data_IF_378032094033
#
_entry.id   IF_378032094033
#
_cell.length_a   1.000
_cell.length_b   1.000
_cell.length_c   1.000
_cell.angle_alpha   90.00
_cell.angle_beta   90.00
_cell.angle_gamma   90.00
#
_symmetry.space_group_name_H-M   'P 1'
#
loop_
_entity.id
_entity.type
_entity.pdbx_description
1 polymer ?
#
# COMPACT_ATOMS: atom_id res chain seq x y z
N UNK A 1 -24.48 -1.40 -0.19
CA UNK A 1 -24.56 -2.45 0.31
C UNK A 1 -23.13 -2.14 -0.54
N UNK A 2 -21.57 -2.88 0.40
CA UNK A 2 -19.71 -2.88 0.09
C UNK A 2 -19.62 -4.36 -0.18
N UNK A 3 -19.36 -4.49 -1.16
CA UNK A 3 -19.10 -5.92 -1.69
C UNK A 3 -17.01 -6.06 -2.06
N UNK A 4 -16.62 -6.88 -1.83
CA UNK A 4 -15.76 -7.38 -2.09
C UNK A 4 -15.55 -7.90 -3.02
N UNK A 5 -14.64 -8.58 -3.68
CA UNK A 5 -13.74 -9.43 -4.88
C UNK A 5 -12.48 -9.24 -4.50
N UNK A 6 -11.84 -10.51 -5.55
CA UNK A 6 -10.46 -11.18 -5.21
C UNK A 6 -10.58 -11.87 -6.24
N UNK A 7 -9.47 -11.59 -7.22
CA UNK A 7 -9.28 -12.11 -8.48
C UNK A 7 -7.41 -12.27 -9.19
N UNK A 8 -7.15 -13.21 -9.84
CA UNK A 8 -5.40 -12.96 -10.27
C UNK A 8 -5.78 -12.27 -11.56
N UNK A 9 -4.83 -11.19 -11.51
CA UNK A 9 -4.25 -10.02 -13.04
C UNK A 9 -3.41 -11.05 -13.70
N UNK A 10 -3.37 -10.13 -14.68
CA UNK A 10 -2.16 -10.88 -15.58
C UNK A 10 -1.24 -9.05 -16.17
N UNK A 11 -0.44 -9.19 -14.98
CA UNK A 11 -0.09 -7.19 -15.49
C UNK A 11 0.90 -7.44 -16.84
N UNK A 12 1.81 -6.18 -17.27
CA UNK A 12 2.92 -6.39 -17.96
C UNK A 12 3.81 -6.50 -17.05
N UNK A 13 5.08 -7.16 -18.39
CA UNK A 13 6.23 -6.64 -16.92
C UNK A 13 6.82 -5.39 -16.18
N UNK A 14 6.35 -4.69 -17.18
CA UNK A 14 6.71 -2.93 -16.71
C UNK A 14 5.71 -3.19 -15.62
N UNK A 15 4.38 -3.59 -15.38
CA UNK A 15 3.65 -2.81 -14.17
C UNK A 15 3.84 -3.83 -13.16
N UNK A 16 4.57 -5.34 -13.19
CA UNK A 16 4.93 -6.28 -12.14
C UNK A 16 6.40 -5.66 -11.75
N UNK A 17 7.14 -4.91 -12.57
CA UNK A 17 8.42 -3.90 -12.24
C UNK A 17 7.59 -3.08 -11.02
N UNK A 18 6.82 -1.95 -11.18
CA UNK A 18 6.40 -1.40 -10.89
C UNK A 18 5.41 -1.59 -9.50
N UNK A 19 4.72 -2.65 -9.51
CA UNK A 19 4.09 -3.78 -8.01
C UNK A 19 5.05 -3.89 -7.17
N UNK A 20 6.32 -4.71 -7.38
CA UNK A 20 7.57 -4.92 -6.63
C UNK A 20 7.74 -3.59 -6.30
N UNK A 21 8.43 -2.69 -7.05
CA UNK A 21 9.32 -1.73 -6.10
C UNK A 21 7.97 -1.15 -5.16
N UNK A 22 6.91 -0.75 -5.34
CA UNK A 22 5.97 0.29 -4.57
C UNK A 22 5.22 -0.81 -3.60
N UNK A 23 5.56 -1.79 -3.34
CA UNK A 23 5.32 -3.48 -2.47
C UNK A 23 7.00 -2.68 -1.48
N UNK A 24 8.09 -2.76 -1.86
CA UNK A 24 9.09 -2.98 -1.65
C UNK A 24 9.24 -1.50 -0.67
N UNK A 25 8.84 -0.55 -1.07
CA UNK A 25 8.68 0.96 -0.55
C UNK A 25 8.09 0.48 0.58
N UNK A 26 7.23 0.17 0.17
CA UNK A 26 5.75 -0.03 1.38
C UNK A 26 6.39 -0.70 2.72
N UNK A 27 6.98 -1.98 2.45
CA UNK A 27 7.59 -2.36 3.52
C UNK A 27 8.49 -1.97 4.49
N UNK A 28 9.64 -1.26 3.62
CA UNK A 28 10.43 0.12 3.79
C UNK A 28 10.20 0.97 4.73
N UNK A 29 9.22 1.52 4.26
CA UNK A 29 8.50 2.77 4.90
C UNK A 29 7.91 2.17 6.08
N UNK A 30 7.26 1.26 5.91
CA UNK A 30 6.46 0.36 7.35
C UNK A 30 7.92 0.52 8.93
N UNK A 31 8.65 -0.35 8.07
CA UNK A 31 9.77 -0.58 8.98
C UNK A 31 10.33 0.57 9.87
N UNK A 32 10.51 1.70 8.86
CA UNK A 32 10.97 3.16 9.23
C UNK A 32 10.58 3.58 10.32
N UNK A 33 9.00 3.78 9.31
CA UNK A 33 8.14 3.88 10.90
C UNK A 33 8.14 2.97 12.32
N UNK A 34 8.26 2.21 12.33
CA UNK A 34 8.11 1.65 13.19
C UNK A 34 9.76 1.57 14.69
N UNK A 35 11.24 1.86 13.69
CA UNK A 35 12.49 1.92 14.14
C UNK A 35 12.52 3.47 14.63
N UNK A 36 12.06 4.27 13.97
CA UNK A 36 11.95 5.66 14.28
C UNK A 36 10.82 6.04 15.39
N UNK A 37 9.94 5.27 15.30
CA UNK A 37 8.96 5.49 17.07
C UNK A 37 9.66 4.62 18.25
N UNK A 38 10.77 3.84 17.91
CA UNK A 38 11.02 2.84 18.58
C UNK A 38 12.69 3.68 19.53
N UNK A 39 12.90 3.99 18.33
CA UNK A 39 14.25 4.82 18.83
C UNK A 39 13.69 6.50 20.02
N UNK A 40 12.55 7.02 19.33
CA UNK A 40 11.95 8.28 20.02
C UNK A 40 11.86 7.32 21.59
N UNK A 41 10.96 6.47 21.60
CA UNK A 41 10.82 5.65 23.02
C UNK A 41 12.04 5.41 24.13
N UNK A 42 12.86 5.19 23.28
CA UNK A 42 14.53 4.65 23.99
C UNK A 42 15.13 6.15 24.71
N UNK A 43 14.57 7.43 23.77
CA UNK A 43 15.17 8.40 23.80
C UNK A 43 14.56 9.51 24.98
N UNK A 44 12.98 9.30 25.23
CA UNK A 44 12.19 9.55 25.95
C UNK A 44 11.56 10.39 25.17
N UNK A 45 11.27 10.64 24.08
CA UNK A 45 10.64 11.65 23.48
C UNK A 45 9.03 11.03 22.92
N UNK A 46 8.15 12.08 22.35
CA UNK A 46 6.79 11.68 22.54
C UNK A 46 6.95 10.44 20.80
N UNK A 47 5.64 9.99 20.99
CA UNK A 47 5.40 8.59 19.88
C UNK A 47 4.79 9.28 18.47
N UNK A 48 5.58 9.88 17.27
CA UNK A 48 5.21 10.15 16.39
C UNK A 48 3.97 9.40 15.57
N UNK A 49 3.05 10.06 15.45
CA UNK A 49 1.43 9.85 14.66
C UNK A 49 2.13 8.99 13.23
N UNK A 50 1.25 8.52 12.06
CA UNK A 50 1.29 8.88 10.94
C UNK A 50 1.37 9.82 9.96
N UNK A 51 0.58 11.23 10.36
CA UNK A 51 0.69 12.56 9.71
C UNK A 51 2.26 13.33 10.26
N UNK A 52 2.42 13.12 11.62
CA UNK A 52 3.65 14.04 11.78
C UNK A 52 4.90 12.88 11.33
N UNK A 53 5.07 11.75 11.17
CA UNK A 53 5.75 10.87 10.38
C UNK A 53 5.96 11.21 8.77
N UNK A 54 4.71 11.65 8.33
CA UNK A 54 4.69 11.94 6.94
C UNK A 54 5.77 13.17 6.42
N UNK A 55 5.22 14.07 7.20
CA UNK A 55 5.49 15.51 7.25
C UNK A 55 7.14 15.54 7.44
N UNK A 56 7.55 15.27 8.62
CA UNK A 56 8.92 15.14 8.98
C UNK A 56 9.90 14.70 7.68
N UNK A 57 9.20 13.08 7.18
CA UNK A 57 9.91 12.29 6.17
C UNK A 57 10.21 13.12 5.00
N UNK A 58 9.12 14.10 4.78
CA UNK A 58 8.71 14.77 3.69
C UNK A 58 10.11 15.99 3.74
N UNK A 59 9.60 16.96 4.49
CA UNK A 59 10.11 18.24 4.68
C UNK A 59 11.46 18.06 5.51
N UNK A 60 11.98 17.13 6.75
CA UNK A 60 13.51 17.13 6.80
C UNK A 60 13.97 16.07 6.64
N UNK A 61 13.40 14.96 7.16
CA UNK A 61 14.46 13.56 6.51
C UNK A 61 15.12 13.93 5.34
N UNK A 62 14.07 13.77 4.29
CA UNK A 62 14.30 13.23 2.57
C UNK A 62 15.06 13.99 1.84
N UNK A 63 14.81 15.95 2.28
CA UNK A 63 15.60 16.78 1.87
C UNK A 63 17.01 16.65 2.38
N UNK A 64 17.80 16.04 3.54
CA UNK A 64 18.91 15.92 4.08
C UNK A 64 19.25 14.39 3.91
N UNK A 65 18.98 13.49 2.78
CA UNK A 65 19.36 12.29 2.98
C UNK A 65 18.24 11.90 1.34
N UNK A 66 19.50 12.33 0.31
CA UNK A 66 19.20 12.13 -0.96
C UNK A 66 19.03 10.91 -1.63
N UNK A 67 20.12 9.82 -1.28
CA UNK A 67 20.06 8.70 -1.21
C UNK A 67 18.86 7.84 -0.98
N UNK A 68 17.65 8.40 -0.52
CA UNK A 68 16.55 7.99 -0.17
C UNK A 68 15.29 8.75 -1.20
N UNK A 69 15.61 9.46 -2.27
CA UNK A 69 14.65 9.95 -2.85
C UNK A 69 13.47 8.55 -3.24
N UNK A 70 14.08 7.48 -4.04
CA UNK A 70 13.55 7.10 -4.40
C UNK A 70 12.40 6.53 -3.19
N UNK A 71 11.68 6.64 -2.76
CA UNK A 71 10.86 6.46 -1.75
C UNK A 71 9.42 7.25 -2.68
N UNK A 72 9.93 7.94 -3.13
CA UNK A 72 9.04 9.09 -3.66
C UNK A 72 8.71 8.74 -4.97
N UNK A 73 9.38 7.63 -5.76
CA UNK A 73 8.77 7.26 -7.46
C UNK A 73 7.70 6.23 -6.35
N UNK A 74 7.26 5.20 -5.26
CA UNK A 74 6.35 4.76 -5.13
C UNK A 74 5.06 5.86 -5.42
N UNK A 75 3.94 5.16 -5.56
CA UNK A 75 2.55 5.34 -5.80
C UNK A 75 2.20 6.12 -4.12
N UNK A 76 1.87 7.46 -3.64
CA UNK A 76 1.82 8.06 -2.78
C UNK A 76 0.72 7.21 -1.35
N UNK A 77 -0.21 7.18 -2.14
CA UNK A 77 -1.05 6.65 -1.20
C UNK A 77 -0.83 5.32 -0.53
N UNK A 78 -0.34 4.52 -1.63
CA UNK A 78 0.35 3.58 -0.93
C UNK A 78 1.74 3.42 0.30
N UNK A 79 2.21 4.16 -0.35
CA UNK A 79 3.13 4.62 0.96
C UNK A 79 2.48 5.42 2.41
N UNK A 80 1.39 5.83 2.56
CA UNK A 80 0.83 6.76 3.33
C UNK A 80 -0.04 5.43 3.72
N UNK A 81 -0.88 4.68 3.39
CA UNK A 81 -1.39 3.66 4.02
C UNK A 81 -0.15 2.73 4.93
N UNK A 82 0.60 2.71 4.47
CA UNK A 82 2.03 1.60 4.97
C UNK A 82 2.29 2.12 6.31
N UNK A 83 2.55 3.75 6.16
CA UNK A 83 2.91 4.35 7.55
C UNK A 83 1.37 4.16 8.61
N UNK A 84 0.17 4.10 7.85
CA UNK A 84 -1.04 4.59 8.79
C UNK A 84 -1.42 2.85 9.66
N UNK A 85 -0.80 1.72 8.47
CA UNK A 85 -0.85 0.14 9.44
C UNK A 85 -0.08 0.20 10.52
N UNK A 86 1.12 0.86 10.35
CA UNK A 86 2.49 1.05 11.32
C UNK A 86 1.72 1.31 12.97
N UNK A 87 1.36 2.56 12.18
CA UNK A 87 0.26 3.45 13.37
C UNK A 87 -0.77 2.49 13.75
N UNK A 88 -1.60 1.85 13.14
CA UNK A 88 -2.63 0.46 13.93
C UNK A 88 -1.98 0.06 14.76
N UNK A 89 -0.88 -0.87 14.26
CA UNK A 89 -0.08 -1.46 14.86
C UNK A 89 0.47 -1.25 16.44
N UNK A 90 0.84 0.05 16.28
CA UNK A 90 1.62 0.37 17.78
C UNK A 90 -0.42 0.81 18.58
N UNK A 91 -1.30 1.60 17.80
CA UNK A 91 -2.34 1.36 18.28
C UNK A 91 -2.92 -0.06 19.07
N UNK A 92 -2.99 -0.98 18.73
CA UNK A 92 -3.76 -2.28 19.15
C UNK A 92 -2.10 -3.11 20.29
N UNK A 93 -0.82 -2.70 20.01
CA UNK A 93 0.09 -2.91 21.11
C UNK A 93 -0.06 -2.05 22.64
N UNK A 94 -0.57 -0.77 22.26
CA UNK A 94 -0.87 0.46 23.35
C UNK A 94 -1.98 -0.14 24.14
N UNK A 95 -3.29 -0.83 23.37
CA UNK A 95 -4.13 -1.50 23.95
C UNK A 95 -4.18 -2.48 24.31
N UNK A 96 -3.31 -3.34 24.28
CA UNK A 96 -3.02 -4.51 24.59
C UNK A 96 -3.38 -5.52 23.86
N UNK A 97 -3.81 -5.12 22.79
CA UNK A 97 -4.40 -6.68 21.90
C UNK A 97 -3.74 -7.09 21.15
N UNK A 98 -2.18 -6.96 20.83
CA UNK A 98 -1.42 -7.43 20.60
C UNK A 98 -0.17 -6.92 20.78
N UNK A 99 1.21 -8.24 20.45
CA UNK A 99 2.30 -8.09 21.06
C UNK A 99 2.84 -6.52 20.31
N UNK A 100 4.24 -6.49 20.64
CA UNK A 100 5.03 -5.20 19.98
C UNK A 100 5.09 -5.09 18.16
N UNK A 101 5.02 -3.99 17.59
CA UNK A 101 4.98 -4.81 15.99
C UNK A 101 6.47 -4.94 15.77
N UNK A 102 6.35 -6.20 14.71
CA UNK A 102 7.54 -6.43 14.62
C UNK A 102 8.16 -6.28 12.71
N UNK A 103 9.09 -6.09 12.52
CA UNK A 103 9.87 -6.19 10.82
C UNK A 103 8.75 -6.32 10.09
N UNK A 104 8.71 -6.06 9.13
CA UNK A 104 8.24 -6.72 7.76
C UNK A 104 9.56 -7.01 7.12
N UNK A 105 9.40 -8.55 6.71
CA UNK A 105 10.61 -9.46 5.78
C UNK A 105 10.30 -9.86 4.35
N UNK A 106 10.96 -9.26 3.54
CA UNK A 106 10.32 -9.61 2.09
C UNK A 106 10.49 -11.21 2.28
N UNK A 107 9.72 -11.55 1.60
CA UNK A 107 9.48 -13.10 1.03
C UNK A 107 8.24 -14.16 2.69
N UNK A 108 8.03 -13.00 3.59
CA UNK A 108 7.27 -13.59 4.83
C UNK A 108 6.56 -13.09 5.03
N UNK A 109 6.67 -11.47 4.96
CA UNK A 109 5.28 -10.65 5.53
C UNK A 109 4.45 -10.58 4.29
N UNK A 110 3.35 -10.59 4.36
CA UNK A 110 2.62 -9.61 3.77
C UNK A 110 2.37 -8.50 3.66
N UNK A 111 2.73 -7.76 2.47
CA UNK A 111 3.07 -6.73 2.33
C UNK A 111 2.23 -6.44 0.63
N UNK A 112 1.22 -5.61 0.93
CA UNK A 112 0.29 -5.26 -0.46
C UNK A 112 0.52 -3.46 -1.37
N UNK A 113 0.11 -3.37 -2.57
CA UNK A 113 -0.31 -2.51 -2.90
C UNK A 113 -1.37 -1.80 -2.72
N UNK A 114 -1.66 -1.17 -1.93
CA UNK A 114 -3.07 -0.10 -1.52
C UNK A 114 -3.10 0.96 -2.91
N UNK A 115 -4.63 0.69 -2.69
CA UNK A 115 -4.98 2.04 -3.90
C UNK A 115 -6.41 2.44 -3.80
N UNK A 116 -6.39 4.01 -3.83
CA UNK A 116 -7.68 4.24 -3.66
C UNK A 116 -8.23 5.42 -4.73
N UNK A 117 -9.59 5.04 -4.77
CA UNK A 117 -10.56 5.69 -5.75
C UNK A 117 -10.15 7.52 -5.56
N UNK A 118 -9.49 8.35 -6.11
CA UNK A 118 -9.21 9.69 -5.90
C UNK A 118 -10.38 10.49 -6.61
N UNK A 119 -10.99 10.50 -8.39
CA UNK A 119 -11.42 10.95 -8.41
C UNK A 119 -12.50 9.50 -9.98
N UNK A 120 -13.66 10.22 -10.85
CA UNK A 120 -14.51 9.67 -11.36
C UNK A 120 -13.49 8.64 -12.31
N UNK A 121 -12.23 9.13 -12.92
CA UNK A 121 -11.81 8.51 -13.86
C UNK A 121 -10.57 7.31 -13.58
N UNK A 122 -10.38 7.35 -11.96
CA UNK A 122 -9.59 6.27 -11.51
C UNK A 122 -10.25 5.24 -10.79
N UNK A 123 -9.99 4.26 -10.74
CA UNK A 123 -10.34 2.45 -10.96
C UNK A 123 -11.50 2.14 -11.55
N UNK A 124 -11.31 2.35 -12.65
CA UNK A 124 -12.39 2.06 -13.62
C UNK A 124 -12.38 0.60 -14.11
N UNK A 125 -13.65 -0.50 -14.38
CA UNK A 125 -13.64 -1.79 -14.28
C UNK A 125 -14.31 -2.64 -15.56
N UNK A 126 -13.31 -2.67 -16.28
CA UNK A 126 -14.03 -3.39 -17.43
C UNK A 126 -14.05 -5.19 -17.58
N UNK A 127 -15.03 -5.69 -18.66
CA UNK A 127 -14.98 -7.01 -18.24
C UNK A 127 -13.70 -7.62 -18.29
N UNK A 128 -12.63 -7.62 -18.93
CA UNK A 128 -11.29 -8.65 -18.97
C UNK A 128 -10.06 -7.56 -18.40
N UNK A 129 -10.43 -6.18 -18.23
CA UNK A 129 -9.41 -4.98 -17.49
C UNK A 129 -9.88 -4.36 -16.50
N UNK A 130 -9.11 -3.73 -15.69
CA UNK A 130 -9.09 -3.15 -14.43
C UNK A 130 -8.13 -1.69 -14.71
N UNK A 131 -8.52 -0.32 -13.88
CA UNK A 131 -7.81 0.67 -14.15
C UNK A 131 -6.97 0.69 -12.89
N UNK A 132 -6.00 0.54 -12.68
CA UNK A 132 -5.43 1.03 -10.80
C UNK A 132 -4.29 1.73 -11.02
N UNK A 133 -4.80 2.87 -10.33
CA UNK A 133 -3.75 3.91 -9.90
C UNK A 133 -2.09 3.74 -9.80
N UNK A 134 -1.19 4.59 -10.70
CA UNK A 134 0.03 4.43 -10.82
C UNK A 134 0.05 3.31 -12.03
N UNK A 135 -0.63 2.45 -12.24
CA UNK A 135 -0.07 0.78 -13.36
C UNK A 135 -1.27 1.47 -14.60
N UNK A 136 -2.08 2.27 -14.50
CA UNK A 136 -2.88 2.02 -15.88
C UNK A 136 -3.99 0.54 -15.80
N UNK A 137 -4.29 0.57 -16.91
CA UNK A 137 -5.07 -0.81 -17.19
C UNK A 137 -4.25 -1.80 -17.37
N UNK A 138 -4.80 -2.69 -16.38
CA UNK A 138 -4.26 -4.13 -16.02
C UNK A 138 -5.18 -5.15 -16.35
N UNK A 139 -5.03 -6.25 -17.37
CA UNK A 139 -5.44 -7.66 -17.75
C UNK A 139 -6.44 -8.44 -16.16
N UNK A 140 -7.78 -8.64 -16.05
CA UNK A 140 -7.89 -10.01 -15.61
C UNK A 140 -8.05 -10.93 -15.63
N UNK A 141 -7.71 -11.93 -15.47
CA UNK A 141 -7.64 -13.60 -16.15
C UNK A 141 -8.67 -14.22 -16.24
N UNK A 142 -10.27 -14.08 -15.04
CA UNK A 142 -11.13 -14.21 -14.55
C UNK A 142 -12.40 -13.24 -15.40
N UNK A 143 -12.21 -13.08 -16.31
CA UNK A 143 -13.28 -12.11 -17.31
C UNK A 143 -14.48 -12.12 -16.80
N UNK A 144 -15.08 -10.90 -16.32
CA UNK A 144 -16.37 -10.44 -15.69
C UNK A 144 -16.85 -10.91 -14.52
N UNK A 145 -15.67 -11.55 -13.78
CA UNK A 145 -15.69 -11.82 -12.22
C UNK A 145 -15.65 -10.70 -11.18
N UNK A 146 -15.25 -9.61 -11.99
CA UNK A 146 -15.20 -8.37 -11.08
C UNK A 146 -16.47 -7.43 -11.98
N UNK A 147 -17.60 -6.96 -11.24
CA UNK A 147 -18.84 -6.33 -11.73
C UNK A 147 -18.00 -5.05 -12.31
N UNK A 148 -18.85 -4.45 -13.82
CA UNK A 148 -18.36 -3.61 -14.12
C UNK A 148 -18.70 -2.06 -14.19
N UNK A 149 -17.97 -0.79 -14.50
CA UNK A 149 -18.33 0.40 -13.95
C UNK A 149 -19.50 0.47 -14.99
N UNK A 150 -19.80 -0.16 -15.88
CA UNK A 150 -20.97 0.12 -16.82
C UNK A 150 -22.17 -0.35 -16.22
N UNK A 151 -22.01 -1.62 -15.62
CA UNK A 151 -23.28 -2.05 -14.63
C UNK A 151 -23.38 -0.99 -13.15
N UNK A 152 -22.86 0.26 -13.08
CA UNK A 152 -23.12 0.82 -12.46
C UNK A 152 -22.54 0.67 -10.89
N UNK A 153 -21.65 -0.37 -10.73
CA UNK A 153 -20.39 -0.72 -9.73
C UNK A 153 -19.36 0.29 -9.49
N UNK A 154 -18.70 0.68 -8.61
CA UNK A 154 -18.08 1.86 -8.18
C UNK A 154 -16.47 1.01 -7.30
N UNK A 155 -15.31 1.11 -7.51
CA UNK A 155 -14.55 0.37 -6.88
C UNK A 155 -14.35 1.97 -5.73
N UNK A 156 -14.17 1.62 -4.61
CA UNK A 156 -13.68 2.52 -3.69
C UNK A 156 -12.28 2.60 -3.59
N UNK A 157 -11.59 1.31 -3.37
CA UNK A 157 -10.49 0.92 -3.13
C UNK A 157 -9.94 -0.60 -3.51
N UNK A 158 -8.68 -0.45 -3.19
CA UNK A 158 -8.22 -1.82 -3.32
C UNK A 158 -6.55 -2.27 -2.89
N UNK A 159 -6.45 -3.63 -3.13
CA UNK A 159 -4.55 -3.81 -2.79
C UNK A 159 -4.43 -4.86 -3.80
N UNK A 160 -3.20 -4.50 -4.58
CA UNK A 160 -2.42 -5.65 -5.33
C UNK A 160 -1.60 -5.82 -4.55
N UNK A 161 -1.50 -7.44 -4.46
CA UNK A 161 -0.76 -8.47 -4.01
C UNK A 161 0.02 -9.38 -4.87
N UNK A 162 1.08 -10.26 -4.73
CA UNK A 162 2.10 -10.74 -5.10
C UNK A 162 2.06 -12.32 -4.16
N UNK A 163 1.41 -13.51 -4.55
CA UNK A 163 1.48 -14.37 -3.83
C UNK A 163 2.29 -15.93 -4.81
N UNK A 164 2.92 -16.91 -4.62
CA UNK A 164 3.80 -17.65 -5.48
C UNK A 164 4.57 -17.27 -7.17
N UNK A 165 4.30 -15.75 -6.80
CA UNK A 165 5.22 -15.10 -8.52
C UNK A 165 3.36 -15.17 -9.29
N UNK A 166 2.27 -15.11 -8.45
CA UNK A 166 1.41 -14.61 -9.25
C UNK A 166 1.12 -13.14 -8.70
N UNK A 167 0.15 -12.57 -9.47
CA UNK A 167 -0.57 -11.33 -8.76
C UNK A 167 -1.93 -11.25 -8.89
N UNK A 168 -2.85 -10.61 -7.68
CA UNK A 168 -4.08 -10.30 -7.77
C UNK A 168 -4.57 -9.11 -6.95
N UNK A 169 -5.51 -8.90 -7.88
CA UNK A 169 -6.45 -7.48 -7.19
C UNK A 169 -7.27 -7.71 -6.38
N UNK A 170 -7.55 -7.34 -5.10
CA UNK A 170 -8.71 -7.42 -3.95
C UNK A 170 -9.17 -5.88 -4.12
N UNK A 171 -10.75 -5.83 -4.52
CA UNK A 171 -11.03 -4.52 -4.57
C UNK A 171 -12.28 -4.39 -3.74
N UNK A 172 -13.08 -3.22 -3.18
CA UNK A 172 -13.73 -2.93 -2.13
C UNK A 172 -15.29 -2.28 -3.09
#
# INVERSE_FOLDING_TARGET
MLKSFKTEINPTEEQKVRIRKTIGTCRFIYNFYLAHNKELHESGKKFMSSSQFRVWLNNEYLPNNPEYSWIKEAYSKSVTQAVNNGQTAFKRFFNHKSAFPKFKKKGKSDVKMYFVRNNPKDCLCERHRIKIPSLGWVRIKEKGYIPTTKDGYVIKSGHVSIKADRYYVSVL
#
